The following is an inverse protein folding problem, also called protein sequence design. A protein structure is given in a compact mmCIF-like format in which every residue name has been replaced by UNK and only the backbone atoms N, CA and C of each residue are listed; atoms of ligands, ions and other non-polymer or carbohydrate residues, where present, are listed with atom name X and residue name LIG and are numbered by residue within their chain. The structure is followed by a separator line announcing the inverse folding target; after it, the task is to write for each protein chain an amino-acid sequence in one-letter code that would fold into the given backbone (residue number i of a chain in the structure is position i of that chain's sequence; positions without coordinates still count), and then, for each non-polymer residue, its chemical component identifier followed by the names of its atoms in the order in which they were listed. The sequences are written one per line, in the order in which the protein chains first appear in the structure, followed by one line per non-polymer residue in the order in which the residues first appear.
data_IF_482156624460
#
_entry.id   IF_482156624460
#
_cell.length_a   1.000
_cell.length_b   1.000
_cell.length_c   1.000
_cell.angle_alpha   90.00
_cell.angle_beta   90.00
_cell.angle_gamma   90.00
#
_symmetry.space_group_name_H-M   'P 1'
#
loop_
_entity.id
_entity.type
_entity.pdbx_description
1 polymer ?
#
# COMPACT_ATOMS: atom_id res chain seq x y z
N UNK A 1 4.57 -4.08 3.42
CA UNK A 1 4.08 -2.76 4.70
C UNK A 1 4.04 -1.68 4.69
N UNK A 2 3.28 -0.87 5.23
CA UNK A 2 3.21 0.52 4.99
C UNK A 2 4.41 0.77 6.07
N UNK A 3 4.56 2.53 5.87
CA UNK A 3 5.38 3.13 7.06
C UNK A 3 4.88 3.43 8.11
N UNK A 4 5.25 3.66 9.12
CA UNK A 4 4.51 3.21 10.22
C UNK A 4 5.06 3.39 11.98
N UNK A 5 4.80 4.04 12.59
CA UNK A 5 5.72 4.10 13.95
C UNK A 5 4.73 2.88 15.27
N UNK A 6 5.71 2.18 15.60
CA UNK A 6 5.30 1.43 16.77
C UNK A 6 5.52 1.73 17.97
N UNK A 7 5.16 1.92 18.97
CA UNK A 7 5.53 1.97 20.41
C UNK A 7 5.21 1.10 20.90
N UNK A 8 6.12 0.43 22.02
CA UNK A 8 6.21 -1.09 22.98
C UNK A 8 5.52 -0.40 24.30
N UNK A 9 4.23 -0.83 24.53
CA UNK A 9 4.09 -0.70 26.41
C UNK A 9 4.48 -1.69 27.13
N UNK A 10 4.60 -2.66 26.47
CA UNK A 10 5.80 -4.18 27.21
C UNK A 10 6.16 -4.37 26.42
N UNK A 11 7.14 -5.89 26.83
CA UNK A 11 7.97 -6.61 26.01
C UNK A 11 6.79 -7.59 25.11
N UNK A 12 5.59 -7.67 25.25
CA UNK A 12 4.38 -8.62 25.15
C UNK A 12 3.61 -7.94 23.72
N UNK A 13 3.47 -6.48 24.00
CA UNK A 13 2.38 -4.99 23.56
C UNK A 13 2.83 -4.11 22.78
N UNK A 14 2.52 -3.84 21.33
CA UNK A 14 2.54 -2.83 21.06
C UNK A 14 1.66 -1.89 20.57
N UNK A 15 1.62 -0.99 20.65
CA UNK A 15 0.57 0.17 19.92
C UNK A 15 1.57 0.48 18.25
N UNK A 16 0.63 -0.30 17.64
CA UNK A 16 1.11 0.17 15.71
C UNK A 16 0.28 1.92 15.31
N UNK A 17 0.85 2.72 14.82
CA UNK A 17 0.43 3.90 14.03
C UNK A 17 1.05 3.87 12.90
N UNK A 18 -0.27 2.81 11.99
CA UNK A 18 0.30 2.83 10.28
C UNK A 18 -0.08 4.25 9.49
N UNK A 19 0.88 5.04 8.93
CA UNK A 19 0.50 6.26 7.98
C UNK A 19 0.87 5.59 6.37
N UNK A 20 -0.33 5.52 5.49
CA UNK A 20 -0.08 5.61 4.13
C UNK A 20 -0.16 4.20 3.53
N UNK A 21 -0.59 3.85 2.38
CA UNK A 21 -0.62 2.43 1.71
C UNK A 21 -0.22 2.44 0.56
N UNK A 22 0.82 1.39 0.45
CA UNK A 22 1.74 1.05 -0.90
C UNK A 22 0.68 0.25 -1.43
N UNK A 23 0.24 0.54 -2.65
CA UNK A 23 -0.02 -0.44 -3.87
C UNK A 23 0.61 -0.55 -5.07
N UNK A 24 0.83 -1.69 -5.80
CA UNK A 24 1.41 -2.15 -7.36
C UNK A 24 -0.06 -1.88 -7.90
N UNK A 25 0.40 -1.92 -9.18
CA UNK A 25 -0.50 -1.06 -9.91
C UNK A 25 0.57 -1.65 -11.39
N UNK A 26 0.10 -2.06 -12.79
CA UNK A 26 0.48 -2.28 -13.67
C UNK A 26 0.01 -1.86 -14.94
N UNK A 27 1.20 -1.57 -15.46
CA UNK A 27 0.91 -0.59 -17.30
C UNK A 27 0.90 -1.50 -18.34
N UNK A 28 -0.07 -1.98 -19.03
CA UNK A 28 -0.04 -2.44 -20.21
C UNK A 28 -0.13 -1.41 -21.13
N UNK A 29 0.69 -2.04 -21.92
CA UNK A 29 0.69 -0.90 -23.21
C UNK A 29 0.85 -1.84 -24.34
N UNK A 30 0.14 -1.56 -25.06
CA UNK A 30 -0.90 -2.08 -26.34
C UNK A 30 0.33 -1.91 -27.59
N UNK A 31 0.64 -2.66 -28.92
CA UNK A 31 1.26 -2.31 -29.84
C UNK A 31 0.62 -1.12 -30.66
N UNK A 32 1.56 -0.76 -31.61
CA UNK A 32 0.88 0.91 -32.29
C UNK A 32 0.15 0.13 -33.60
N UNK A 33 -1.36 0.21 -33.45
CA UNK A 33 -1.77 -0.13 -34.73
C UNK A 33 -3.39 -0.49 -34.37
N UNK A 34 -3.67 -0.56 -33.51
CA UNK A 34 -5.16 -0.82 -32.66
C UNK A 34 -5.79 0.22 -33.24
N UNK A 35 -7.16 -0.57 -33.30
CA UNK A 35 -8.71 0.51 -33.96
C UNK A 35 -9.07 1.45 -32.81
N UNK A 36 -9.53 2.61 -33.08
CA UNK A 36 -9.60 3.69 -31.86
C UNK A 36 -10.69 3.65 -30.97
N UNK A 37 -11.32 2.25 -31.09
CA UNK A 37 -12.42 1.83 -30.15
C UNK A 37 -11.98 1.23 -29.10
N UNK A 38 -10.67 0.57 -29.36
CA UNK A 38 -10.04 0.22 -28.08
C UNK A 38 -9.30 0.92 -27.45
N UNK A 39 -9.74 2.36 -27.50
CA UNK A 39 -8.88 3.77 -26.66
C UNK A 39 -8.16 3.03 -25.04
N UNK A 40 -7.22 3.15 -25.19
CA UNK A 40 -6.01 2.95 -23.97
C UNK A 40 -6.75 3.35 -22.48
N UNK A 41 -6.97 2.38 -21.69
CA UNK A 41 -7.74 2.68 -20.42
C UNK A 41 -5.99 2.76 -19.91
N UNK A 42 -5.05 3.82 -19.76
CA UNK A 42 -4.03 4.21 -19.20
C UNK A 42 -4.61 4.20 -17.47
N UNK A 43 -4.52 3.06 -17.17
CA UNK A 43 -4.27 2.69 -15.43
C UNK A 43 -3.13 2.90 -14.86
N UNK A 44 -3.25 4.41 -14.50
CA UNK A 44 -2.06 4.79 -13.62
C UNK A 44 -1.59 4.32 -12.71
N UNK A 45 -0.26 3.53 -12.48
CA UNK A 45 0.24 2.11 -12.04
C UNK A 45 1.53 2.54 -11.16
N UNK A 46 1.94 3.77 -10.30
CA UNK A 46 2.98 3.46 -9.68
C UNK A 46 3.13 3.20 -8.44
N UNK A 47 4.21 2.70 -7.42
CA UNK A 47 4.32 2.44 -6.28
C UNK A 47 3.62 3.82 -5.53
N UNK A 48 2.52 4.27 -5.52
CA UNK A 48 2.01 5.22 -4.64
C UNK A 48 1.61 4.66 -3.38
N UNK A 49 2.25 5.75 -2.99
CA UNK A 49 2.02 5.83 -0.95
C UNK A 49 0.55 6.87 -0.70
N UNK A 50 -0.84 5.91 -0.92
CA UNK A 50 -1.90 6.99 -0.18
C UNK A 50 -1.52 7.35 1.27
N UNK A 51 -1.08 8.46 1.54
CA UNK A 51 -1.04 8.94 2.84
C UNK A 51 -2.65 9.48 3.15
N UNK A 52 -3.38 9.55 2.63
CA UNK A 52 -5.06 10.04 3.63
C UNK A 52 -5.31 8.36 4.18
N UNK A 53 -4.65 6.77 4.04
CA UNK A 53 -5.01 6.01 5.09
C UNK A 53 -4.03 6.35 6.27
N UNK A 54 -5.17 6.15 7.54
CA UNK A 54 -4.24 5.92 8.92
C UNK A 54 -4.68 4.92 9.48
N UNK A 55 -4.20 4.03 9.78
CA UNK A 55 -4.28 2.78 10.97
C UNK A 55 -3.57 2.65 12.21
N UNK A 56 -4.84 2.79 13.55
CA UNK A 56 -4.45 2.50 14.38
C UNK A 56 -4.36 0.93 15.00
N UNK A 57 -3.47 0.12 15.12
CA UNK A 57 -3.25 -1.85 15.50
C UNK A 57 -2.42 -1.63 16.70
N UNK A 58 -2.64 -2.51 17.60
CA UNK A 58 -2.18 -3.54 18.51
C UNK A 58 -1.41 -5.06 18.29
N UNK A 59 -0.01 -4.54 18.62
CA UNK A 59 0.91 -5.92 18.28
C UNK A 59 0.71 -6.87 19.15
N UNK A 60 0.58 -7.85 19.30
CA UNK A 60 0.98 -9.21 19.91
C UNK A 60 2.32 -9.67 19.82
N UNK A 61 3.29 -9.79 20.80
CA UNK A 61 4.42 -10.27 20.67
C UNK A 61 4.26 -11.98 21.20
N UNK A 62 4.03 -13.26 20.59
CA UNK A 62 4.16 -14.14 21.18
C UNK A 62 5.37 -15.02 21.32
N UNK A 63 6.26 -14.63 22.40
CA UNK A 63 7.24 -15.15 23.07
C UNK A 63 7.06 -16.89 23.22
N UNK A 64 7.88 -18.04 22.51
CA UNK A 64 7.76 -19.35 22.49
C UNK A 64 8.37 -19.42 24.74
#
# INVERSE_FOLDING_TARGET
MSPGIAYKLTNKVALELTMGRVYYSKSEVKPKGAPSSLAIKNKNYGLNLDLKHVELGIELYLSR
#
